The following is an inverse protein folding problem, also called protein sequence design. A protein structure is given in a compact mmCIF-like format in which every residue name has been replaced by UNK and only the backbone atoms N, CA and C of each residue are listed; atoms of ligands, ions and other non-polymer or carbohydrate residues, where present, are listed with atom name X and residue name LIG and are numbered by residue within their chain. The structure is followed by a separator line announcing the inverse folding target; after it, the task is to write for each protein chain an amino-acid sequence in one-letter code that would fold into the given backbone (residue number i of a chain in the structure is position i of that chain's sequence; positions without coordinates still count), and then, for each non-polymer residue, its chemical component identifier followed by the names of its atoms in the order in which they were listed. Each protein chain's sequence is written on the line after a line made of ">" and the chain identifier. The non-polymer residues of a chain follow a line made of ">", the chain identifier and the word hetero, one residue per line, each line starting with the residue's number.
data_IF_190564633915
#
_entry.id   IF_190564633915
#
_cell.length_a   1.000
_cell.length_b   1.000
_cell.length_c   1.000
_cell.angle_alpha   90.00
_cell.angle_beta   90.00
_cell.angle_gamma   90.00
#
_symmetry.space_group_name_H-M   'P 1'
#
loop_
_entity.id
_entity.type
_entity.pdbx_description
1 polymer ?
#
# COMPACT_ATOMS: atom_id res chain seq x y z
N UNK A 1 -2.04 -14.82 1.12
CA UNK A 1 -0.67 -14.16 1.53
C UNK A 1 -0.43 -13.33 2.32
N UNK A 2 1.21 -13.28 3.02
CA UNK A 2 1.67 -12.67 4.08
C UNK A 2 0.80 -11.26 3.96
N UNK A 3 0.95 -10.52 5.36
CA UNK A 3 -0.02 -9.12 5.61
C UNK A 3 1.40 -8.21 5.76
N UNK A 4 1.28 -7.66 4.69
CA UNK A 4 2.74 -6.44 4.89
C UNK A 4 2.01 -5.08 5.27
N UNK A 5 2.78 -4.64 6.20
CA UNK A 5 2.80 -3.59 7.00
C UNK A 5 2.77 -2.16 6.28
N UNK A 6 2.24 -1.46 5.80
CA UNK A 6 2.73 -0.30 5.54
C UNK A 6 2.21 0.74 6.65
N UNK A 7 3.46 1.85 7.03
CA UNK A 7 3.72 3.19 7.36
C UNK A 7 3.68 4.27 6.78
N UNK A 8 2.62 4.68 6.75
CA UNK A 8 2.20 5.65 5.73
C UNK A 8 2.26 7.25 6.37
N UNK A 9 3.55 7.76 5.96
CA UNK A 9 3.73 9.00 7.16
C UNK A 9 3.23 10.37 5.79
N UNK A 10 3.27 11.28 7.06
CA UNK A 10 2.37 12.01 6.04
C UNK A 10 3.48 12.92 5.60
N UNK A 11 3.01 13.70 4.09
CA UNK A 11 3.45 14.74 3.60
C UNK A 11 3.54 16.27 4.37
N UNK A 12 4.40 17.48 3.79
CA UNK A 12 4.43 18.34 4.11
C UNK A 12 2.95 19.09 4.33
N UNK A 13 1.91 18.91 3.82
CA UNK A 13 0.95 19.12 3.59
C UNK A 13 -0.63 18.31 3.91
N UNK A 14 -0.28 17.43 5.28
CA UNK A 14 -0.50 16.34 6.15
C UNK A 14 -1.19 15.35 4.89
N UNK A 15 -0.78 15.04 3.95
CA UNK A 15 -1.16 14.14 2.70
C UNK A 15 -0.44 12.21 3.20
N UNK A 16 -1.78 11.63 3.01
CA UNK A 16 -1.27 10.21 2.57
C UNK A 16 -2.21 9.24 1.63
N UNK A 17 -1.28 8.53 1.03
CA UNK A 17 -1.88 7.48 0.03
C UNK A 17 -3.10 7.04 0.81
N UNK A 18 -4.27 6.69 0.18
CA UNK A 18 -4.98 5.55 0.60
C UNK A 18 -5.18 4.21 0.09
N UNK A 19 -4.84 3.38 -0.23
CA UNK A 19 -4.96 2.04 -0.73
C UNK A 19 -5.88 1.65 -1.52
N UNK A 20 -6.98 1.50 0.23
CA UNK A 20 -8.19 1.32 -0.38
C UNK A 20 -9.78 2.40 -0.75
N UNK A 21 -9.15 3.88 -1.09
CA UNK A 21 -10.00 4.95 -1.93
C UNK A 21 -8.78 4.94 -2.94
N UNK A 22 -7.98 4.13 -3.28
CA UNK A 22 -7.04 4.63 -4.69
C UNK A 22 -6.64 6.15 -4.92
N UNK A 23 -6.77 6.69 -3.79
CA UNK A 23 -6.18 8.38 -4.01
C UNK A 23 -5.24 8.68 -2.59
N UNK A 24 -4.77 9.99 -2.90
CA UNK A 24 -3.90 10.78 -2.05
C UNK A 24 -5.09 11.24 -1.43
N UNK A 25 -5.27 11.25 0.28
CA UNK A 25 -5.82 12.15 1.03
C UNK A 25 -5.31 13.17 2.27
N UNK A 26 -6.16 14.06 2.46
CA UNK A 26 -5.79 14.61 3.65
C UNK A 26 -5.60 14.14 5.05
N UNK A 27 -4.85 13.69 5.68
CA UNK A 27 -4.96 12.98 7.11
C UNK A 27 -5.53 14.07 8.10
N UNK A 28 -6.60 14.61 8.11
CA UNK A 28 -7.70 15.18 9.42
C UNK A 28 -8.70 14.40 10.38
N UNK A 29 -9.03 14.87 11.10
CA UNK A 29 -9.84 14.32 11.90
C UNK A 29 -10.79 13.71 10.64
N UNK A 30 -11.29 14.21 10.06
CA UNK A 30 -12.79 13.54 9.25
C UNK A 30 -11.75 12.63 8.89
N UNK A 31 -10.63 12.06 8.39
CA UNK A 31 -10.20 11.50 7.15
C UNK A 31 -9.83 9.99 8.84
N UNK A 32 -9.40 10.56 9.76
CA UNK A 32 -9.25 9.49 10.66
C UNK A 32 -10.54 8.74 11.57
N UNK A 33 -11.37 9.71 12.08
CA UNK A 33 -12.92 9.23 12.53
C UNK A 33 -13.84 8.33 11.22
N UNK A 34 -14.00 8.93 10.16
CA UNK A 34 -14.79 8.42 9.28
C UNK A 34 -14.56 7.13 8.44
N UNK A 35 -12.85 7.55 7.97
CA UNK A 35 -12.70 6.53 6.98
C UNK A 35 -11.28 5.58 7.68
N UNK A 36 -10.32 6.00 8.18
CA UNK A 36 -9.46 5.38 8.90
C UNK A 36 -9.73 4.41 10.04
N UNK A 37 -10.65 4.68 11.23
CA UNK A 37 -11.25 3.80 12.22
C UNK A 37 -12.36 2.81 11.54
N UNK A 38 -13.10 2.93 10.49
CA UNK A 38 -13.68 1.92 9.59
C UNK A 38 -13.28 1.34 8.49
N UNK A 39 -12.07 1.22 8.31
CA UNK A 39 -11.31 0.67 7.56
C UNK A 39 -10.25 -0.39 7.97
N UNK A 40 -10.61 -2.00 6.65
CA UNK A 40 -10.71 -3.11 6.90
C UNK A 40 -8.60 -3.12 7.10
N UNK A 41 -7.96 -2.45 6.53
CA UNK A 41 -6.79 -2.31 6.72
C UNK A 41 -6.12 -1.65 7.56
N UNK A 42 -7.09 -1.14 8.51
CA UNK A 42 -6.01 0.18 9.75
C UNK A 42 -5.54 -0.75 10.75
N UNK A 43 -4.33 0.01 10.71
CA UNK A 43 -3.21 -1.46 12.15
C UNK A 43 -2.95 -0.45 12.76
N UNK A 44 -3.15 1.38 12.81
CA UNK A 44 -2.28 2.35 14.20
C UNK A 44 -2.56 3.28 13.35
N UNK A 45 -1.80 4.34 14.00
CA UNK A 45 -1.59 5.68 13.82
C UNK A 45 -0.35 6.02 13.79
N UNK A 46 0.85 4.94 13.49
CA UNK A 46 2.30 5.62 13.62
C UNK A 46 3.02 7.01 14.54
N UNK A 47 2.79 6.54 15.36
CA UNK A 47 2.90 7.53 16.69
C UNK A 47 2.47 8.79 16.30
N UNK A 48 1.01 8.64 15.47
CA UNK A 48 0.46 10.41 15.57
C UNK A 48 0.85 11.09 14.13
N UNK A 49 2.17 10.73 13.44
CA UNK A 49 2.58 11.12 12.03
C UNK A 49 2.27 10.32 10.77
N UNK A 50 1.55 9.60 10.64
CA UNK A 50 0.46 8.96 9.91
C UNK A 50 -0.48 7.92 10.14
N UNK A 51 0.01 7.02 9.22
CA UNK A 51 -1.49 5.24 9.68
C UNK A 51 -0.88 4.27 9.36
N UNK A 52 -0.91 3.48 10.22
CA UNK A 52 -0.60 2.01 9.76
C UNK A 52 -1.67 1.45 9.01
N UNK A 53 -1.41 0.58 8.35
CA UNK A 53 -1.96 -0.13 6.93
C UNK A 53 -1.56 -1.69 6.76
N UNK A 54 -1.91 -2.54 6.99
CA UNK A 54 -2.15 -3.90 6.97
C UNK A 54 -2.79 -4.69 5.35
N UNK A 55 -2.23 -4.74 4.85
CA UNK A 55 -2.78 -5.72 3.72
C UNK A 55 -2.37 -6.88 2.99
N UNK A 56 -2.83 -7.46 1.68
CA UNK A 56 -1.88 -8.73 0.98
C UNK A 56 -1.33 -7.97 0.12
N UNK A 57 -0.32 -6.96 -0.11
CA UNK A 57 0.14 -6.35 -1.23
C UNK A 57 0.40 -7.75 -2.13
N UNK A 58 0.51 -7.20 -3.28
CA UNK A 58 1.11 -8.33 -4.39
C UNK A 58 2.48 -7.65 -5.06
N UNK A 59 2.71 -6.69 -4.63
CA UNK A 59 3.76 -5.54 -5.25
C UNK A 59 5.24 -6.26 -4.41
N UNK A 60 6.13 -6.47 -4.78
CA UNK A 60 7.68 -6.73 -4.17
C UNK A 60 7.75 -5.61 -3.73
N UNK A 61 7.77 -5.56 -2.44
CA UNK A 61 7.68 -4.21 -1.70
C UNK A 61 8.41 -4.73 -0.21
N UNK A 62 9.11 -3.84 1.12
CA UNK A 62 9.71 -4.39 2.06
C UNK A 62 8.41 -4.27 3.41
N UNK A 63 8.41 -5.42 4.09
CA UNK A 63 7.94 -5.46 5.69
C UNK A 63 8.41 -5.36 6.78
N UNK A 64 8.52 -4.15 7.59
CA UNK A 64 7.05 -3.10 7.15
C UNK A 64 7.82 -2.08 5.76
N UNK A 65 6.92 -2.01 4.83
CA UNK A 65 6.97 -0.64 3.92
C UNK A 65 7.04 0.79 4.40
N UNK A 66 7.78 1.63 4.11
CA UNK A 66 7.58 3.05 4.83
C UNK A 66 7.58 3.73 3.64
N UNK A 67 6.53 4.61 3.73
CA UNK A 67 5.71 5.71 2.55
C UNK A 67 5.97 6.68 3.22
N UNK A 68 6.95 7.80 2.57
CA UNK A 68 7.21 9.36 2.82
C UNK A 68 6.80 10.22 1.39
N UNK A 69 6.02 9.84 0.53
CA UNK A 69 5.64 10.12 -0.32
C UNK A 69 4.52 9.72 -1.01
N UNK A 70 3.16 10.01 -0.59
CA UNK A 70 2.01 9.94 -1.10
C UNK A 70 1.64 9.82 -2.53
N UNK A 71 2.51 10.42 -2.85
CA UNK A 71 2.08 10.90 -4.77
C UNK A 71 2.84 9.77 -5.57
N UNK A 72 4.37 9.38 -5.01
CA UNK A 72 5.19 8.49 -5.63
C UNK A 72 4.27 7.08 -5.30
N UNK A 73 3.93 6.74 -4.04
CA UNK A 73 3.05 5.33 -3.67
C UNK A 73 2.22 5.21 -4.26
N UNK A 74 0.62 6.34 -4.77
CA UNK A 74 0.03 6.14 -5.29
C UNK A 74 -0.01 5.75 -6.73
N UNK A 75 1.37 6.27 -7.47
CA UNK A 75 2.00 5.89 -8.62
C UNK A 75 2.38 4.49 -8.75
N UNK A 76 3.01 4.38 -7.84
CA UNK A 76 3.89 2.78 -7.80
C UNK A 76 2.51 1.89 -7.66
N UNK A 77 1.66 2.23 -6.89
CA UNK A 77 0.42 1.54 -6.43
C UNK A 77 -0.70 1.36 -7.36
N UNK A 78 -0.35 2.08 -8.75
CA UNK A 78 -0.95 1.35 -10.14
C UNK A 78 -0.57 1.07 -11.11
N UNK A 79 1.16 0.49 -11.10
CA UNK A 79 1.20 -0.51 -11.57
C UNK A 79 1.08 -1.75 -11.80
N UNK A 80 0.17 -2.24 -12.71
CA UNK A 80 -0.07 -3.87 -13.25
C UNK A 80 0.85 -4.35 -13.26
N UNK A 81 1.29 -4.78 -12.20
CA UNK A 81 2.60 -5.79 -12.50
C UNK A 81 2.34 -7.26 -12.20
N UNK A 82 1.62 -7.62 -13.36
CA UNK A 82 1.23 -8.99 -13.88
C UNK A 82 2.69 -9.88 -13.54
N UNK A 83 2.39 -10.46 -12.61
CA UNK A 83 3.88 -11.62 -11.90
C UNK A 83 3.13 -12.60 -12.75
N UNK A 84 3.71 -12.43 -13.68
CA UNK A 84 3.06 -13.90 -14.95
C UNK A 84 4.32 -15.17 -13.78
N UNK A 85 3.36 -15.64 -13.20
CA UNK A 85 3.65 -17.13 -12.34
C UNK A 85 4.50 -17.58 -13.87
N UNK A 86 5.56 -18.08 -13.34
CA UNK A 86 6.69 -19.11 -14.01
C UNK A 86 5.66 -20.31 -14.99
N UNK A 87 5.62 -19.67 -16.81
CA UNK A 87 5.41 -20.80 -17.23
C UNK A 87 6.61 -21.76 -17.30
N UNK A 88 7.10 -22.88 -16.27
CA UNK A 88 8.39 -23.54 -16.42
C UNK A 88 8.00 -24.22 -18.12
N UNK A 89 9.33 -23.99 -18.38
CA UNK A 89 9.55 -24.32 -19.25
C UNK A 89 9.39 -26.00 -19.62
N UNK A 90 8.83 -25.87 -20.37
CA UNK A 90 8.35 -27.43 -21.61
C UNK A 90 8.93 -27.02 -22.69
N UNK A 91 10.28 -27.09 -23.09
CA UNK A 91 10.73 -27.03 -24.09
C UNK A 91 10.65 -28.77 -24.21
N UNK A 92 9.54 -29.14 -25.03
CA UNK A 92 9.58 -30.60 -25.52
C UNK A 92 10.32 -30.24 -26.92
N UNK A 93 11.37 -30.96 -26.74
CA UNK A 93 11.99 -30.94 -28.16
C UNK A 93 11.61 -31.89 -28.91
N UNK A 94 10.86 -31.19 -30.67
CA UNK A 94 10.60 -32.33 -30.91
C UNK A 94 11.44 -32.11 -32.08
N UNK A 95 11.83 -33.50 -32.35
CA UNK A 95 13.15 -34.29 -33.39
C UNK A 95 11.91 -34.61 -34.14
#
# INVERSE_FOLDING_TARGET
>A
MELINHINYTDQNDNIYCCLRNRVVKLNQAQQEQFCKSCKMFAGTADGRGVECAWEDVRNVSNPHIVIDPAREFISNQRRVVFQENWSQRTSYCV
#
